data_IF_195963095237
#
_entry.id   IF_195963095237
#
_cell.length_a   1.000
_cell.length_b   1.000
_cell.length_c   1.000
_cell.angle_alpha   90.00
_cell.angle_beta   90.00
_cell.angle_gamma   90.00
#
_symmetry.space_group_name_H-M   'P 1'
#
loop_
_entity.id
_entity.type
_entity.pdbx_description
1 polymer ?
#
# COMPACT_ATOMS: atom_id res chain seq x y z
N UNK A 1 6.86 13.58 -17.81
CA UNK A 1 6.13 12.42 -16.41
C UNK A 1 7.29 13.45 -15.48
N UNK A 2 6.93 14.07 -14.25
CA UNK A 2 7.63 14.28 -13.19
C UNK A 2 8.09 13.22 -12.07
N UNK A 3 9.11 13.10 -11.97
CA UNK A 3 9.78 11.97 -11.17
C UNK A 3 9.37 12.68 -9.20
N UNK A 4 8.22 11.73 -9.02
CA UNK A 4 8.11 11.45 -7.97
C UNK A 4 8.68 11.06 -6.77
N UNK A 5 9.81 11.85 -6.64
CA UNK A 5 10.71 11.57 -5.06
C UNK A 5 10.01 11.90 -3.62
N UNK A 6 10.18 10.90 -2.68
CA UNK A 6 9.55 11.37 -1.43
C UNK A 6 10.59 12.11 -0.91
N UNK A 7 10.49 13.22 -0.01
CA UNK A 7 11.34 13.52 0.89
C UNK A 7 11.79 12.76 1.74
N UNK A 8 13.06 12.89 2.90
CA UNK A 8 12.99 11.95 3.92
C UNK A 8 12.14 12.10 5.14
N UNK A 9 11.39 13.59 5.16
CA UNK A 9 10.23 13.58 5.90
C UNK A 9 9.18 12.35 5.34
N UNK A 10 9.10 12.73 4.60
CA UNK A 10 7.51 11.69 4.12
C UNK A 10 7.99 10.12 4.09
N UNK A 11 9.22 9.96 4.03
CA UNK A 11 9.59 8.21 3.89
C UNK A 11 9.69 7.81 5.05
N UNK A 12 10.19 8.94 6.07
CA UNK A 12 9.98 8.39 7.57
C UNK A 12 8.16 8.48 8.16
N UNK A 13 7.24 9.64 7.54
CA UNK A 13 6.17 9.13 8.62
C UNK A 13 4.95 8.20 7.51
N UNK A 14 5.77 7.57 6.09
CA UNK A 14 5.29 6.29 6.08
C UNK A 14 5.71 4.83 6.43
N UNK A 15 7.02 5.06 6.87
CA UNK A 15 7.17 4.11 7.64
C UNK A 15 7.21 3.70 8.97
N UNK A 16 6.61 4.83 9.85
CA UNK A 16 6.28 5.13 11.03
C UNK A 16 4.56 4.91 10.98
N UNK A 17 3.84 5.56 9.99
CA UNK A 17 2.42 5.44 9.71
C UNK A 17 2.01 3.47 9.38
N UNK A 18 3.48 2.56 9.17
CA UNK A 18 3.07 1.63 9.09
C UNK A 18 3.35 0.71 10.10
N UNK A 19 4.16 1.10 11.36
CA UNK A 19 4.38 0.61 12.33
C UNK A 19 2.85 0.16 13.17
N UNK A 20 1.72 1.36 13.16
CA UNK A 20 0.93 1.22 13.28
C UNK A 20 0.06 0.44 12.99
N UNK A 21 0.02 0.14 11.19
CA UNK A 21 -0.63 -0.36 10.58
C UNK A 21 -0.85 -1.60 10.64
N UNK A 22 0.43 -2.35 10.78
CA UNK A 22 0.64 -3.46 10.76
C UNK A 22 0.40 -4.69 12.13
N UNK A 23 -0.22 -3.51 13.53
CA UNK A 23 0.07 -4.29 14.33
C UNK A 23 -1.60 -4.68 14.27
N UNK A 24 -2.76 -5.21 13.29
CA UNK A 24 -3.59 -5.52 12.94
C UNK A 24 -4.03 -4.90 11.39
N UNK A 25 -3.05 -5.62 10.55
CA UNK A 25 -3.70 -5.50 8.98
C UNK A 25 -4.84 -6.01 9.15
N UNK A 26 -5.40 -7.22 9.74
CA UNK A 26 -6.86 -7.34 9.18
C UNK A 26 -7.77 -6.64 9.37
N UNK A 27 -7.91 -5.97 10.53
CA UNK A 27 -8.82 -5.05 11.33
C UNK A 27 -8.97 -3.61 10.27
N UNK A 28 -7.36 -2.76 10.07
CA UNK A 28 -7.38 -1.92 9.30
C UNK A 28 -7.32 -1.70 8.08
N UNK A 29 -7.02 -2.83 7.10
CA UNK A 29 -7.54 -3.28 5.92
C UNK A 29 -8.44 -3.32 5.74
N UNK A 30 -9.56 -4.11 6.38
CA UNK A 30 -11.28 -3.87 6.32
C UNK A 30 -11.83 -2.69 6.29
N UNK A 31 -11.30 -1.70 7.22
CA UNK A 31 -12.09 -0.59 7.62
C UNK A 31 -11.73 0.56 6.94
N UNK A 32 -10.22 0.18 5.87
CA UNK A 32 -9.80 1.47 5.02
C UNK A 32 -10.82 1.10 3.90
N UNK A 33 -11.15 0.16 3.44
CA UNK A 33 -11.56 -0.62 2.25
C UNK A 33 -13.32 -0.31 2.54
N UNK A 34 -13.74 -0.32 3.52
CA UNK A 34 -15.06 0.00 4.54
C UNK A 34 -15.63 1.76 4.24
N UNK A 35 -14.31 2.52 4.20
CA UNK A 35 -14.84 3.78 4.34
C UNK A 35 -14.56 4.28 2.77
N UNK A 36 -13.91 3.69 1.91
CA UNK A 36 -13.60 3.85 0.62
C UNK A 36 -15.14 3.79 -0.01
N UNK A 37 -15.71 2.52 0.54
CA UNK A 37 -17.03 2.05 -0.27
C UNK A 37 -18.18 2.84 0.28
N UNK A 38 -17.95 3.37 1.63
CA UNK A 38 -19.06 4.47 1.95
C UNK A 38 -19.15 5.38 1.15
N UNK A 39 -17.58 6.55 0.80
CA UNK A 39 -17.66 7.50 0.40
C UNK A 39 -18.11 7.13 -1.55
N UNK A 40 -17.56 6.12 -1.86
CA UNK A 40 -17.81 6.16 -3.86
C UNK A 40 -18.44 4.57 -3.37
N UNK A 41 -19.54 4.46 -3.05
CA UNK A 41 -20.46 3.37 -3.32
C UNK A 41 -20.50 2.65 -4.56
N UNK A 42 -20.25 3.12 -5.57
CA UNK A 42 -20.01 3.10 -6.95
C UNK A 42 -18.72 2.13 -7.14
N UNK A 43 -17.88 1.85 -6.33
CA UNK A 43 -16.98 1.04 -6.27
C UNK A 43 -17.61 -0.26 -5.61
N UNK A 44 -18.16 -0.85 -5.10
CA UNK A 44 -18.47 -2.38 -5.12
C UNK A 44 -18.85 -2.74 -6.60
N UNK A 45 -19.22 -2.27 -7.45
CA UNK A 45 -19.26 -3.02 -9.15
C UNK A 45 -17.96 -3.52 -9.08
N UNK A 46 -16.67 -3.51 -8.69
CA UNK A 46 -14.93 -3.88 -8.98
C UNK A 46 -15.21 -5.06 -8.50
N UNK A 47 -16.07 -5.18 -7.56
CA UNK A 47 -15.91 -6.58 -6.37
C UNK A 47 -17.35 -7.37 -6.98
N UNK A 48 -17.26 -8.35 -7.14
CA UNK A 48 -17.92 -9.33 -7.94
C UNK A 48 -19.31 -9.91 -6.77
N UNK A 49 -18.63 -10.18 -5.57
CA UNK A 49 -18.87 -10.31 -4.53
C UNK A 49 -19.87 -9.06 -3.75
N UNK A 50 -19.84 -8.04 -3.95
CA UNK A 50 -20.53 -6.85 -3.35
C UNK A 50 -21.68 -6.32 -4.79
N UNK A 51 -21.47 -6.89 -5.71
CA UNK A 51 -22.51 -6.24 -6.90
C UNK A 51 -23.64 -5.75 -6.49
N UNK A 52 -24.13 -7.09 -5.98
CA UNK A 52 -25.83 -7.06 -5.15
C UNK A 52 -26.12 -6.85 -3.65
N UNK A 53 -25.16 -6.10 -3.06
CA UNK A 53 -25.16 -6.05 -1.76
C UNK A 53 -25.90 -3.90 -2.09
N UNK A 54 -26.76 -3.54 -1.09
CA UNK A 54 -26.83 -2.83 -0.63
C UNK A 54 -26.34 -1.92 0.84
N UNK A 55 -26.01 -2.99 1.53
CA UNK A 55 -24.48 -2.55 2.51
C UNK A 55 -23.78 -2.52 2.52
N UNK A 56 -23.08 -1.68 3.69
CA UNK A 56 -21.33 -1.51 3.54
C UNK A 56 -20.65 -2.96 4.10
N UNK A 57 -19.76 -3.30 3.32
CA UNK A 57 -19.51 -4.23 4.08
C UNK A 57 -18.41 -4.64 5.15
N UNK A 58 -18.77 -3.60 6.41
CA UNK A 58 -17.93 -4.09 7.64
C UNK A 58 -17.31 -4.84 7.99
N UNK A 59 -18.11 -6.53 8.17
CA UNK A 59 -17.83 -7.49 8.72
C UNK A 59 -17.70 -8.91 7.45
N UNK A 60 -17.36 -8.84 5.92
CA UNK A 60 -17.33 -9.12 4.76
C UNK A 60 -16.01 -10.21 4.72
N UNK A 61 -16.07 -11.70 5.55
CA UNK A 61 -14.98 -12.37 4.97
C UNK A 61 -13.90 -12.10 3.64
N UNK A 62 -15.06 -11.77 2.85
CA UNK A 62 -14.00 -11.97 1.42
C UNK A 62 -13.57 -10.64 0.84
N UNK A 63 -14.07 -9.62 1.73
CA UNK A 63 -13.84 -8.26 1.93
C UNK A 63 -12.13 -8.29 2.14
N UNK A 64 -12.52 -8.58 3.35
CA UNK A 64 -11.22 -8.63 4.32
C UNK A 64 -10.09 -9.53 3.52
N UNK A 65 -10.27 -10.73 3.56
CA UNK A 65 -9.41 -11.46 2.58
C UNK A 65 -8.38 -10.44 1.56
N UNK A 66 -9.52 -9.97 0.86
CA UNK A 66 -8.36 -9.26 -0.54
C UNK A 66 -8.02 -8.14 0.63
N UNK A 67 -8.57 -7.50 0.95
CA UNK A 67 -8.10 -5.85 1.56
C UNK A 67 -6.48 -6.35 2.08
N UNK A 68 -6.55 -7.28 3.21
CA UNK A 68 -5.45 -8.05 3.61
C UNK A 68 -4.01 -8.53 2.47
N UNK A 69 -4.88 -9.17 1.72
CA UNK A 69 -3.74 -9.27 0.18
C UNK A 69 -3.68 -7.91 -0.02
N UNK A 70 -3.81 -6.88 -0.59
CA UNK A 70 -3.73 -5.65 -1.23
C UNK A 70 -2.90 -4.85 -0.44
N UNK A 71 -3.09 -4.58 0.97
CA UNK A 71 -2.20 -4.58 1.99
C UNK A 71 -1.09 -4.38 2.18
N UNK A 72 -0.71 -6.19 2.25
CA UNK A 72 0.53 -6.41 2.18
C UNK A 72 1.20 -6.26 0.78
N UNK A 73 0.54 -6.73 -0.28
CA UNK A 73 0.87 -5.88 -1.82
C UNK A 73 1.76 -4.60 -1.68
N UNK A 74 0.95 -3.91 -1.35
CA UNK A 74 1.33 -2.49 -1.74
C UNK A 74 2.80 -2.30 -0.82
N UNK A 75 2.77 -2.50 0.60
CA UNK A 75 3.53 -2.46 1.50
C UNK A 75 4.90 -3.12 1.27
N UNK A 76 5.05 -4.52 0.16
CA UNK A 76 5.80 -5.23 -0.01
C UNK A 76 6.77 -4.53 -1.56
N UNK A 77 5.82 -3.74 -2.00
CA UNK A 77 6.37 -2.79 -3.22
C UNK A 77 7.43 -1.85 -2.86
N UNK A 78 6.40 -0.83 -1.66
CA UNK A 78 6.61 -0.04 -1.06
C UNK A 78 8.66 -0.20 -0.64
N UNK A 79 8.48 -1.14 0.03
CA UNK A 79 9.68 -1.93 0.75
C UNK A 79 10.77 -1.73 -0.99
N UNK A 80 9.93 -2.82 -1.36
CA UNK A 80 11.21 -2.68 -2.45
C UNK A 80 11.56 -2.08 -3.47
N UNK A 81 10.94 -1.37 -3.48
CA UNK A 81 10.85 0.05 -4.55
C UNK A 81 12.03 0.90 -3.83
N UNK A 82 11.89 0.83 -2.40
CA UNK A 82 12.76 1.86 -1.61
C UNK A 82 14.26 0.88 -1.52
N UNK A 83 14.83 -0.11 -1.02
CA UNK A 83 15.17 -1.16 -1.48
C UNK A 83 16.07 -1.44 -2.86
N UNK A 84 15.23 -1.53 -3.72
CA UNK A 84 15.58 -1.28 -5.10
C UNK A 84 16.55 -0.26 -5.70
N UNK A 85 15.72 0.99 -5.10
CA UNK A 85 16.38 2.02 -5.37
C UNK A 85 17.66 2.46 -4.40
N UNK A 86 17.71 1.73 -3.31
CA UNK A 86 18.87 1.88 -2.29
C UNK A 86 20.06 0.94 -3.05
N UNK A 87 19.32 -0.23 -3.19
CA UNK A 87 20.57 -1.23 -3.32
C UNK A 87 20.94 -0.34 -5.12
N UNK A 88 20.30 -0.40 -6.12
CA UNK A 88 20.02 -0.07 -7.39
C UNK A 88 21.39 1.40 -7.49
N UNK A 89 21.18 2.07 -6.67
CA UNK A 89 21.75 3.12 -6.41
C UNK A 89 23.26 3.49 -5.72
N UNK A 90 22.88 2.38 -4.96
CA UNK A 90 24.40 2.14 -4.10
C UNK A 90 25.56 0.67 -4.94
N UNK A 91 24.71 0.19 -5.69
CA UNK A 91 25.60 -0.77 -6.36
C UNK A 91 26.28 0.06 -8.01
N UNK A 92 24.89 1.15 -8.28
CA UNK A 92 25.76 1.96 -9.48
C UNK A 92 26.95 3.29 -9.21
N UNK A 93 26.78 3.44 -7.74
CA UNK A 93 27.34 4.38 -7.21
C UNK A 93 29.08 3.67 -7.04
N UNK A 94 28.84 2.23 -6.86
CA UNK A 94 30.02 1.63 -6.70
C UNK A 94 30.66 1.08 -7.86
N UNK A 95 29.79 1.16 -8.96
CA UNK A 95 30.54 1.01 -10.20
C UNK A 95 30.82 1.86 -11.24
N UNK A 96 30.89 3.11 -10.60
CA UNK A 96 30.93 4.40 -11.22
C UNK A 96 33.01 4.44 -10.99
N UNK A 97 33.43 4.19 -12.16
CA UNK A 97 34.83 4.38 -12.41
C UNK A 97 35.49 6.16 -11.24
N UNK A 98 36.22 5.29 -10.89
CA UNK A 98 37.12 6.29 -10.02
C UNK A 98 37.67 7.51 -11.58
N UNK A 99 37.28 8.41 -11.87
CA UNK A 99 37.73 9.11 -12.63
C UNK A 99 39.38 9.81 -12.11
N UNK A 100 39.99 9.48 -12.62
CA UNK A 100 41.63 9.87 -12.13
C UNK A 100 41.72 10.97 -13.09
#
# INVERSE_FOLDING_TARGET
MGEIVFTEKQEALVKESWEILKQDIPKYSLHFFSQILEIAPAAKDMFSFLRDTDEVPHNNPKLKAHAVKVFKMVFTCLFCLIFCFVIYTYTRLRTAPCAG
#
